data_IF_582718702022
#
_entry.id   IF_582718702022
#
_cell.length_a   1.000
_cell.length_b   1.000
_cell.length_c   1.000
_cell.angle_alpha   90.00
_cell.angle_beta   90.00
_cell.angle_gamma   90.00
#
_symmetry.space_group_name_H-M   'P 1'
#
loop_
_entity.id
_entity.type
_entity.pdbx_description
1 polymer ?
#
# COMPACT_ATOMS: atom_id res chain seq x y z
N UNK A 1 8.98 8.91 -8.92
CA UNK A 1 8.29 9.68 -7.46
C UNK A 1 8.14 8.57 -7.02
N UNK A 2 7.82 9.01 -5.54
CA UNK A 2 6.64 7.91 -4.58
C UNK A 2 5.42 8.77 -4.32
N UNK A 3 4.24 8.29 -4.60
CA UNK A 3 2.98 8.19 -3.84
C UNK A 3 2.78 7.40 -2.67
N UNK A 4 2.65 7.85 -1.09
CA UNK A 4 2.11 7.22 -0.42
C UNK A 4 0.69 8.13 0.24
N UNK A 5 -0.36 7.06 -0.04
CA UNK A 5 -1.57 7.39 0.59
C UNK A 5 -1.81 6.62 1.52
N UNK A 6 -2.29 7.33 2.58
CA UNK A 6 -1.85 6.24 4.40
C UNK A 6 -3.93 6.94 4.74
N UNK A 7 -4.72 5.95 4.74
CA UNK A 7 -6.22 6.40 5.49
C UNK A 7 -5.98 5.45 6.55
N UNK A 8 -4.90 6.19 7.85
CA UNK A 8 -5.13 5.95 9.02
C UNK A 8 -5.99 6.48 10.30
N UNK A 9 -6.83 7.26 10.35
CA UNK A 9 -7.71 7.43 11.49
C UNK A 9 -7.04 6.85 12.86
N UNK A 10 -5.91 6.92 12.98
CA UNK A 10 -5.30 6.60 14.45
C UNK A 10 -5.47 7.62 15.31
N UNK A 11 -6.20 7.84 16.44
CA UNK A 11 -6.37 8.74 17.27
C UNK A 11 -5.06 9.15 18.00
N UNK A 12 -4.35 7.52 18.12
CA UNK A 12 -3.00 7.02 19.11
C UNK A 12 -2.15 6.17 18.44
N UNK A 13 -1.33 6.57 17.26
CA UNK A 13 -0.55 5.89 17.17
C UNK A 13 0.94 6.70 16.13
N UNK A 14 1.67 6.15 16.83
CA UNK A 14 3.17 6.84 16.15
C UNK A 14 3.40 6.95 14.53
N UNK A 15 2.40 7.61 13.75
CA UNK A 15 2.94 7.67 12.31
C UNK A 15 4.44 7.68 11.76
N UNK A 16 5.61 8.17 12.08
CA UNK A 16 6.63 8.50 12.08
C UNK A 16 7.26 6.77 11.37
N UNK A 17 6.73 5.94 11.57
CA UNK A 17 7.34 4.81 11.41
C UNK A 17 6.82 4.45 9.74
N UNK A 18 5.73 4.42 9.76
CA UNK A 18 5.14 4.42 8.23
C UNK A 18 5.92 5.47 7.04
N UNK A 19 6.34 6.84 7.71
CA UNK A 19 6.97 8.02 6.68
C UNK A 19 8.36 7.33 6.76
N UNK A 20 8.77 6.49 6.79
CA UNK A 20 10.51 6.32 6.80
C UNK A 20 10.81 5.75 5.64
N UNK A 21 10.21 5.67 4.68
CA UNK A 21 10.17 4.98 3.27
C UNK A 21 10.28 5.67 2.15
N UNK A 22 10.62 6.95 2.25
CA UNK A 22 10.60 7.35 0.71
C UNK A 22 12.34 8.49 0.54
N UNK A 23 12.36 8.05 -0.58
CA UNK A 23 12.92 9.51 -1.73
C UNK A 23 12.64 8.98 -3.27
N UNK A 24 12.33 9.93 -3.75
CA UNK A 24 12.50 9.80 -5.16
C UNK A 24 11.42 10.19 -6.21
N UNK A 25 11.31 11.35 -6.99
CA UNK A 25 10.22 12.48 -7.64
C UNK A 25 9.64 11.95 -9.28
N UNK A 26 8.45 12.43 -9.67
CA UNK A 26 7.83 12.21 -10.97
C UNK A 26 5.95 11.70 -11.18
N UNK A 27 5.49 12.95 -11.73
CA UNK A 27 3.71 13.15 -11.78
C UNK A 27 3.19 12.22 -12.91
N UNK A 28 2.03 12.34 -13.03
CA UNK A 28 1.49 11.93 -14.51
C UNK A 28 -0.24 12.70 -14.51
N UNK A 29 -0.70 12.94 -15.97
CA UNK A 29 -1.79 13.34 -16.65
C UNK A 29 -2.95 12.47 -16.72
N UNK A 30 -3.87 13.08 -17.38
CA UNK A 30 -5.17 13.40 -17.32
C UNK A 30 -6.41 13.03 -18.08
N UNK A 31 -7.46 12.71 -18.14
CA UNK A 31 -8.83 12.76 -18.56
C UNK A 31 -9.84 13.60 -18.05
N UNK A 32 -9.80 14.55 -18.91
CA UNK A 32 -10.83 15.93 -18.48
C UNK A 32 -12.60 15.34 -18.97
N UNK A 33 -12.98 15.46 -18.38
CA UNK A 33 -14.89 16.06 -19.04
C UNK A 33 -15.97 16.49 -17.28
N UNK A 34 -16.15 14.96 -16.76
CA UNK A 34 -16.60 14.91 -15.47
C UNK A 34 -15.43 15.73 -14.32
N UNK A 35 -14.22 15.79 -14.68
CA UNK A 35 -13.18 16.22 -13.98
C UNK A 35 -13.48 17.53 -13.00
N UNK A 36 -13.86 18.21 -13.79
CA UNK A 36 -13.83 20.01 -13.01
C UNK A 36 -14.28 20.01 -11.61
N UNK A 37 -15.60 19.60 -11.85
CA UNK A 37 -16.15 19.70 -10.79
C UNK A 37 -15.74 19.03 -9.17
N UNK A 38 -15.62 17.58 -9.55
CA UNK A 38 -15.04 16.93 -8.68
C UNK A 38 -13.38 17.29 -8.35
N UNK A 39 -12.70 17.85 -9.10
CA UNK A 39 -11.44 18.34 -9.51
C UNK A 39 -11.54 19.76 -8.04
N UNK A 40 -13.15 20.62 -8.52
CA UNK A 40 -12.50 21.46 -7.74
C UNK A 40 -12.97 21.55 -6.31
N UNK A 41 -13.67 20.28 -6.67
CA UNK A 41 -14.59 19.79 -4.76
C UNK A 41 -13.13 19.02 -4.04
N UNK A 42 -12.11 18.13 -4.85
CA UNK A 42 -10.87 17.50 -4.42
C UNK A 42 -9.91 18.68 -4.10
N UNK A 43 -9.74 19.53 -4.68
CA UNK A 43 -8.68 20.89 -5.11
C UNK A 43 -8.95 21.29 -3.99
N UNK A 44 -10.32 21.86 -3.67
CA UNK A 44 -10.97 22.57 -2.30
C UNK A 44 -10.62 21.89 -1.23
N UNK A 45 -11.33 20.41 -0.87
CA UNK A 45 -10.44 19.66 -0.03
C UNK A 45 -9.07 19.28 0.45
N UNK A 46 -8.52 19.25 -0.68
CA UNK A 46 -7.31 19.15 -0.43
C UNK A 46 -6.01 20.91 0.09
N UNK A 47 -7.05 21.56 -0.29
CA UNK A 47 -6.10 22.99 0.15
C UNK A 47 -6.03 23.00 1.57
N UNK A 48 -7.55 22.76 1.75
CA UNK A 48 -8.02 23.24 3.14
C UNK A 48 -7.32 21.98 4.28
N UNK A 49 -7.28 20.79 3.86
CA UNK A 49 -6.68 19.40 4.23
C UNK A 49 -4.93 19.32 4.07
N UNK A 50 -4.55 19.83 3.51
CA UNK A 50 -3.06 19.70 3.18
C UNK A 50 -2.27 20.81 4.40
N UNK A 51 -1.66 19.61 4.96
CA UNK A 51 -0.78 20.51 6.07
C UNK A 51 0.90 20.42 5.81
N UNK A 52 1.53 20.99 6.46
CA UNK A 52 3.62 20.51 6.54
C UNK A 52 3.55 19.97 7.73
N UNK A 53 4.13 19.01 7.69
CA UNK A 53 4.99 18.65 9.17
C UNK A 53 5.86 19.21 9.50
N UNK A 54 6.73 19.01 10.63
CA UNK A 54 8.07 19.80 10.89
C UNK A 54 9.05 18.97 10.21
N UNK A 55 9.05 17.57 9.87
CA UNK A 55 9.72 17.00 8.72
C UNK A 55 9.83 17.26 7.22
N UNK A 56 8.88 18.25 6.89
CA UNK A 56 9.03 18.72 5.55
C UNK A 56 8.27 17.75 4.54
N UNK A 57 7.11 17.00 5.19
CA UNK A 57 6.41 16.32 4.70
C UNK A 57 5.28 16.88 4.43
N UNK A 58 3.90 16.89 3.19
CA UNK A 58 2.35 17.01 2.80
C UNK A 58 2.03 15.92 3.53
N UNK A 59 1.15 16.32 4.30
CA UNK A 59 -0.34 15.10 4.40
C UNK A 59 -1.47 15.98 4.34
N UNK A 60 -2.16 15.64 3.71
CA UNK A 60 -3.67 15.87 3.05
C UNK A 60 -4.17 14.70 3.45
N UNK A 61 -5.96 15.24 3.56
CA UNK A 61 -6.86 14.28 3.92
C UNK A 61 -7.35 13.74 2.82
N UNK A 62 -7.94 12.53 2.72
CA UNK A 62 -9.17 12.14 1.45
C UNK A 62 -10.15 12.65 1.74
N UNK A 63 -10.92 13.09 0.88
CA UNK A 63 -12.53 13.31 0.74
C UNK A 63 -13.21 11.83 1.10
N UNK A 64 -13.80 11.94 2.64
CA UNK A 64 -14.24 10.61 2.71
C UNK A 64 -15.67 10.59 2.27
N UNK A 65 -16.01 9.76 2.03
CA UNK A 65 -17.39 9.08 1.43
C UNK A 65 -18.15 9.01 3.00
N UNK A 66 -18.98 10.13 3.33
CA UNK A 66 -20.21 10.23 4.58
C UNK A 66 -20.38 8.90 4.65
N UNK A 67 -20.47 8.44 5.99
CA UNK A 67 -21.05 7.65 6.64
C UNK A 67 -20.14 6.16 6.67
N UNK A 68 -18.78 6.19 6.46
CA UNK A 68 -17.78 5.12 6.17
C UNK A 68 -17.21 5.29 7.35
N UNK A 69 -16.97 4.13 8.85
CA UNK A 69 -16.36 4.29 9.63
C UNK A 69 -14.68 4.47 9.43
N UNK A 70 -14.15 5.25 10.55
CA UNK A 70 -12.65 4.76 10.75
C UNK A 70 -11.60 3.65 10.53
N UNK A 71 -11.01 3.33 10.21
CA UNK A 71 -10.26 2.23 10.26
C UNK A 71 -9.93 1.19 11.88
N UNK A 72 -9.14 2.09 12.33
CA UNK A 72 -9.32 2.05 14.06
C UNK A 72 -10.78 1.72 15.05
N UNK A 73 -11.88 2.17 14.53
CA UNK A 73 -13.05 2.04 15.53
C UNK A 73 -13.33 0.27 15.06
N UNK A 74 -13.14 0.14 13.98
CA UNK A 74 -13.82 -1.06 13.40
C UNK A 74 -12.89 -2.18 14.62
N UNK A 75 -11.36 -2.17 14.29
CA UNK A 75 -10.38 -2.92 15.23
C UNK A 75 -10.23 -3.37 16.21
N UNK A 76 -10.88 -2.34 17.96
CA UNK A 76 -10.40 -2.10 18.45
C UNK A 76 -11.97 -2.39 19.37
N UNK A 77 -13.57 -2.18 18.93
CA UNK A 77 -14.65 -1.75 19.03
C UNK A 77 -15.09 -2.85 18.53
N UNK A 78 -14.75 -3.69 17.65
CA UNK A 78 -15.14 -4.55 16.89
C UNK A 78 -14.93 -6.32 17.46
N UNK A 79 -16.17 -7.13 17.69
CA UNK A 79 -16.39 -8.07 17.80
C UNK A 79 -16.18 -8.81 16.05
N UNK A 80 -14.80 -9.16 15.72
CA UNK A 80 -14.83 -9.67 14.71
C UNK A 80 -14.51 -11.67 14.68
N UNK A 81 -14.70 -12.25 14.12
CA UNK A 81 -14.41 -13.59 13.80
C UNK A 81 -13.16 -13.68 13.68
N UNK A 82 -12.99 -12.93 12.39
CA UNK A 82 -11.50 -12.82 11.74
C UNK A 82 -11.63 -11.23 10.69
N UNK A 83 -9.64 -11.28 11.36
CA UNK A 83 -9.58 -9.57 10.38
C UNK A 83 -8.32 -10.23 9.62
N UNK A 84 -8.04 -9.88 8.45
CA UNK A 84 -7.26 -10.20 7.66
C UNK A 84 -6.77 -8.71 6.63
N UNK A 85 -4.82 -9.22 6.44
CA UNK A 85 -4.72 -7.83 5.54
C UNK A 85 -4.11 -8.78 4.16
N UNK A 86 -5.11 -7.53 3.20
CA UNK A 86 -4.91 -7.73 2.04
C UNK A 86 -3.84 -6.93 1.27
N UNK A 87 -2.96 -7.40 0.95
CA UNK A 87 -1.91 -6.37 -0.01
C UNK A 87 -1.98 -6.94 -1.77
N UNK A 88 -2.33 -6.13 -2.31
CA UNK A 88 -2.68 -5.90 -3.76
C UNK A 88 -1.71 -4.88 -4.51
N UNK A 89 -0.90 -6.00 -5.41
CA UNK A 89 0.25 -4.91 -6.16
C UNK A 89 0.20 -5.38 -7.75
N UNK A 90 0.08 -4.24 -8.45
CA UNK A 90 0.21 -3.90 -10.20
C UNK A 90 1.46 -2.86 -10.15
N UNK A 91 1.69 -3.52 -11.51
CA UNK A 91 2.78 -2.86 -12.56
C UNK A 91 2.91 -2.40 -13.89
N UNK A 92 3.24 -1.37 -14.02
CA UNK A 92 3.29 -1.10 -15.81
C UNK A 92 4.78 -0.90 -16.11
N UNK A 93 4.98 -0.36 -17.48
CA UNK A 93 6.27 0.21 -17.85
C UNK A 93 6.99 1.39 -16.78
N UNK A 94 5.82 2.21 -16.76
CA UNK A 94 5.78 3.69 -15.91
C UNK A 94 6.24 3.56 -14.38
N UNK A 95 5.65 2.17 -13.71
CA UNK A 95 5.63 2.47 -11.96
C UNK A 95 4.74 0.65 -12.01
N UNK A 96 5.62 1.19 -10.27
CA UNK A 96 4.66 -0.03 -9.70
C UNK A 96 4.12 0.77 -8.61
N UNK A 97 3.01 -0.25 -8.06
CA UNK A 97 2.29 0.62 -6.94
C UNK A 97 1.54 -0.82 -6.13
N UNK A 98 1.64 -0.79 -4.58
CA UNK A 98 0.84 -1.91 -4.17
C UNK A 98 -0.21 -1.14 -3.13
N UNK A 99 -1.53 -1.42 -2.40
CA UNK A 99 -2.21 -0.84 -1.38
C UNK A 99 -2.86 -2.01 -0.83
N UNK A 100 -3.17 -1.59 0.64
CA UNK A 100 -3.17 -2.39 2.00
C UNK A 100 -4.82 -2.87 2.21
N UNK A 101 -5.42 -3.35 2.04
CA UNK A 101 -6.91 -3.38 2.93
C UNK A 101 -6.98 -4.26 3.65
N UNK A 102 -7.59 -3.76 4.97
CA UNK A 102 -8.04 -4.85 6.08
C UNK A 102 -9.50 -5.48 5.73
N UNK A 103 -9.32 -6.34 5.84
CA UNK A 103 -10.85 -7.52 6.04
C UNK A 103 -11.31 -7.85 7.19
N UNK A 104 -12.62 -7.38 7.77
CA UNK A 104 -12.88 -7.95 9.13
C UNK A 104 -14.35 -8.78 8.70
N UNK A 105 -14.31 -10.24 9.45
CA UNK A 105 -15.43 -10.94 8.96
C UNK A 105 -16.66 -10.51 10.66
N UNK A 106 -17.59 -10.21 10.42
CA UNK A 106 -18.58 -10.37 11.14
C UNK A 106 -19.31 -11.62 11.25
N UNK A 107 -20.47 -11.62 12.08
CA UNK A 107 -21.63 -13.14 12.06
C UNK A 107 -21.88 -13.00 10.25
N UNK A 108 -22.43 -11.87 10.26
CA UNK A 108 -23.21 -12.03 8.89
C UNK A 108 -22.73 -10.90 7.90
N UNK A 109 -21.87 -9.93 8.69
CA UNK A 109 -21.18 -9.15 7.08
C UNK A 109 -19.86 -8.94 6.72
N UNK A 110 -19.24 -8.85 5.98
CA UNK A 110 -17.78 -8.49 5.67
C UNK A 110 -17.74 -7.13 5.06
N UNK A 111 -16.94 -6.53 6.13
CA UNK A 111 -16.50 -5.21 6.42
C UNK A 111 -15.08 -5.11 5.54
N UNK A 112 -14.98 -3.98 4.75
CA UNK A 112 -13.22 -3.70 4.06
C UNK A 112 -12.96 -2.16 4.02
N UNK A 113 -11.50 -2.33 4.65
CA UNK A 113 -11.11 -0.96 4.72
C UNK A 113 -10.04 -0.72 4.58
N UNK A 114 -9.69 0.45 3.77
CA UNK A 114 -8.82 0.46 2.98
C UNK A 114 -7.53 1.19 4.19
N UNK A 115 -6.36 0.89 4.18
CA UNK A 115 -5.65 1.29 5.16
C UNK A 115 -4.19 2.37 4.49
N UNK A 116 -3.38 1.53 2.92
CA UNK A 116 -2.47 2.01 3.14
C UNK A 116 -2.04 1.88 1.46
N UNK A 117 -1.56 2.59 0.57
CA UNK A 117 -0.89 2.73 -0.68
C UNK A 117 0.43 3.07 -0.91
N UNK A 118 0.88 2.29 -1.73
CA UNK A 118 2.42 3.44 -2.19
C UNK A 118 2.36 2.83 -3.42
N UNK A 119 2.64 4.01 -4.43
CA UNK A 119 3.42 3.51 -5.67
C UNK A 119 4.48 4.54 -6.24
N UNK A 120 5.43 3.72 -7.10
CA UNK A 120 6.74 4.12 -7.24
C UNK A 120 6.98 4.29 -8.79
N UNK A 121 7.60 5.36 -9.32
CA UNK A 121 7.47 5.28 -10.55
C UNK A 121 8.92 4.86 -11.16
N UNK A 122 9.00 4.07 -12.00
CA UNK A 122 10.35 3.38 -12.62
C UNK A 122 11.51 4.08 -12.80
N UNK A 123 12.32 3.77 -12.59
CA UNK A 123 13.64 4.34 -13.14
C UNK A 123 13.74 4.93 -14.61
N UNK A 124 14.42 5.73 -15.04
CA UNK A 124 14.68 6.11 -16.64
C UNK A 124 15.55 4.64 -17.54
N UNK A 125 16.43 4.33 -16.24
CA UNK A 125 17.15 2.84 -17.13
C UNK A 125 16.04 1.42 -16.93
N UNK A 126 14.85 1.83 -18.09
CA UNK A 126 13.59 1.01 -17.86
C UNK A 126 13.93 -0.48 -17.57
N UNK A 127 13.63 -1.04 -16.18
CA UNK A 127 13.93 -2.58 -15.70
C UNK A 127 12.79 -3.14 -16.62
N UNK A 128 13.00 -4.60 -17.31
CA UNK A 128 12.34 -5.29 -17.54
C UNK A 128 10.87 -5.54 -16.54
N UNK A 129 9.93 -5.68 -17.47
CA UNK A 129 8.37 -5.65 -16.92
C UNK A 129 8.28 -6.95 -15.53
N UNK A 130 9.09 -7.97 -16.01
CA UNK A 130 8.75 -8.93 -14.36
C UNK A 130 10.19 -8.53 -13.31
N UNK A 131 10.52 -7.50 -14.01
CA UNK A 131 11.42 -6.75 -12.52
C UNK A 131 11.14 -5.82 -11.87
N UNK A 132 10.02 -4.81 -12.63
CA UNK A 132 9.30 -3.82 -12.15
C UNK A 132 8.28 -4.80 -11.39
N UNK A 133 7.97 -5.69 -11.45
CA UNK A 133 6.71 -6.38 -11.09
C UNK A 133 6.85 -6.82 -10.01
N UNK A 134 8.28 -7.75 -9.69
CA UNK A 134 9.22 -8.49 -8.86
C UNK A 134 9.31 -6.99 -7.63
N UNK A 135 9.51 -5.46 -7.88
CA UNK A 135 10.17 -4.87 -7.14
C UNK A 135 8.16 -4.52 -6.21
N UNK A 136 7.28 -4.09 -7.27
CA UNK A 136 5.94 -4.23 -6.88
C UNK A 136 5.54 -5.28 -5.47
N UNK A 137 5.80 -6.24 -5.75
CA UNK A 137 6.28 -7.43 -4.74
C UNK A 137 6.92 -7.36 -3.05
N UNK A 138 7.88 -6.63 -3.50
CA UNK A 138 8.90 -5.94 -2.91
C UNK A 138 8.22 -5.03 -2.06
N UNK A 139 7.35 -4.33 -2.48
CA UNK A 139 6.91 -2.89 -1.93
C UNK A 139 5.73 -3.44 -1.38
N UNK A 140 5.24 -4.12 -1.40
CA UNK A 140 4.19 -4.96 -0.78
C UNK A 140 4.61 -5.74 0.21
N UNK A 141 5.02 -6.55 0.52
CA UNK A 141 5.95 -7.14 1.44
C UNK A 141 6.56 -5.66 3.12
N UNK A 142 7.08 -5.21 1.94
CA UNK A 142 7.31 -4.28 3.27
C UNK A 142 6.18 -3.59 3.66
N UNK A 143 5.01 -2.73 3.18
CA UNK A 143 4.01 -2.09 3.69
C UNK A 143 2.85 -3.11 4.77
N UNK A 144 3.06 -4.57 4.06
CA UNK A 144 2.33 -5.40 4.84
C UNK A 144 3.07 -5.20 6.72
N UNK A 145 4.59 -5.50 6.67
CA UNK A 145 5.63 -5.74 7.51
C UNK A 145 5.25 -4.74 8.44
N UNK A 146 5.05 -3.06 7.45
CA UNK A 146 5.14 -1.82 8.56
C UNK A 146 3.86 -1.96 9.43
N UNK A 147 2.81 -2.12 8.69
CA UNK A 147 1.35 -2.58 8.89
C UNK A 147 1.14 -3.23 10.27
N UNK A 148 1.51 -4.74 10.08
CA UNK A 148 1.72 -5.76 11.07
C UNK A 148 2.34 -5.17 12.51
N UNK A 149 3.97 -4.19 12.49
CA UNK A 149 4.67 -3.67 13.48
C UNK A 149 3.89 -3.00 14.39
N UNK A 150 3.04 -1.90 12.79
CA UNK A 150 2.49 -1.21 13.60
C UNK A 150 1.16 -1.20 14.78
N UNK A 151 0.43 -2.09 13.79
CA UNK A 151 -0.82 -2.56 14.49
C UNK A 151 -0.27 -3.37 15.60
N UNK A 152 0.68 -4.11 16.03
CA UNK A 152 1.33 -4.68 17.06
C UNK A 152 0.09 -6.06 17.15
N UNK A 153 -0.38 -6.57 16.06
CA UNK A 153 -1.10 -7.57 15.95
C UNK A 153 -0.69 -8.61 14.75
N UNK A 154 -0.36 -10.30 14.74
CA UNK A 154 -0.32 -10.70 13.79
C UNK A 154 -1.59 -11.21 13.29
N UNK A 155 -1.51 -10.50 12.03
CA UNK A 155 -2.95 -10.68 11.07
C UNK A 155 -2.24 -11.73 9.73
N UNK A 156 -3.55 -12.41 9.75
CA UNK A 156 -3.31 -13.43 8.46
C UNK A 156 -3.11 -12.94 7.01
N UNK A 157 -2.58 -12.91 6.62
CA UNK A 157 -1.99 -12.00 5.48
C UNK A 157 -1.84 -12.35 3.83
N UNK A 158 -2.49 -11.91 3.01
CA UNK A 158 -2.64 -12.24 1.59
C UNK A 158 -1.93 -11.59 0.66
N UNK A 159 -1.26 -11.86 -0.23
CA UNK A 159 -0.19 -11.12 -1.21
C UNK A 159 -0.89 -11.47 -2.57
N UNK A 160 -1.41 -10.72 -3.08
CA UNK A 160 -2.07 -10.30 -4.42
C UNK A 160 -1.34 -9.81 -5.57
N UNK A 161 -1.01 -10.73 -6.98
CA UNK A 161 -0.35 -10.15 -8.16
C UNK A 161 -0.89 -10.82 -9.27
N UNK A 162 -0.67 -10.51 -10.30
CA UNK A 162 -1.05 -11.15 -11.65
C UNK A 162 -0.27 -11.51 -12.23
N UNK A 163 1.17 -11.30 -11.73
CA UNK A 163 2.63 -12.29 -12.24
C UNK A 163 2.74 -13.28 -12.17
N UNK A 164 2.27 -13.99 -12.90
CA UNK A 164 2.74 -15.73 -12.92
C UNK A 164 4.32 -15.80 -12.25
N UNK A 165 5.15 -14.72 -13.55
CA UNK A 165 6.63 -14.83 -13.56
C UNK A 165 7.17 -14.30 -11.83
N UNK A 166 6.12 -13.45 -11.26
CA UNK A 166 6.82 -13.27 -9.67
C UNK A 166 6.45 -14.10 -9.03
N UNK A 167 5.13 -14.93 -8.94
CA UNK A 167 4.93 -16.18 -8.57
C UNK A 167 5.38 -17.20 -8.04
N UNK A 168 6.23 -17.62 -9.86
CA UNK A 168 7.38 -18.22 -10.13
C UNK A 168 8.59 -18.19 -9.38
N UNK A 169 8.70 -17.17 -9.10
CA UNK A 169 10.20 -16.65 -8.66
C UNK A 169 10.08 -16.85 -6.77
N UNK A 170 8.62 -15.90 -6.32
CA UNK A 170 9.30 -16.54 -5.24
C UNK A 170 8.05 -18.03 -4.55
N UNK A 171 8.18 -18.58 -5.34
CA UNK A 171 7.88 -19.75 -5.07
C UNK A 171 8.95 -21.36 -5.03
N UNK A 172 9.58 -20.90 -6.01
CA UNK A 172 10.54 -21.92 -6.15
C UNK A 172 11.49 -21.56 -5.93
N UNK A 173 12.66 -22.41 -6.05
CA UNK A 173 14.48 -22.11 -5.62
C UNK A 173 15.16 -22.46 -7.12
N UNK A 174 15.63 -21.75 -8.11
CA UNK A 174 16.18 -21.65 -8.49
C UNK A 174 17.74 -20.61 -9.13
N UNK A 175 18.82 -21.31 -9.64
CA UNK A 175 19.75 -20.04 -9.54
C UNK A 175 19.51 -19.14 -10.14
N UNK A 176 18.95 -17.38 -9.50
CA UNK A 176 18.59 -16.20 -9.89
C UNK A 176 19.93 -15.71 -10.16
N UNK A 177 19.73 -14.72 -11.05
CA UNK A 177 20.82 -13.68 -10.94
C UNK A 177 20.61 -12.61 -9.79
N UNK A 178 21.70 -11.84 -9.33
CA UNK A 178 21.80 -11.14 -7.85
C UNK A 178 20.42 -10.31 -7.71
N UNK A 179 19.96 -9.76 -8.49
CA UNK A 179 19.07 -8.93 -8.35
C UNK A 179 17.80 -9.64 -7.97
N UNK A 180 17.18 -10.65 -8.59
CA UNK A 180 16.30 -11.46 -8.32
C UNK A 180 16.39 -11.96 -7.37
N UNK A 181 17.42 -12.44 -7.18
CA UNK A 181 17.68 -13.81 -5.56
C UNK A 181 17.42 -12.71 -4.61
N UNK A 182 18.21 -11.32 -4.63
CA UNK A 182 18.24 -10.68 -3.50
C UNK A 182 16.66 -10.05 -3.25
N UNK A 183 15.93 -9.59 -3.90
CA UNK A 183 14.37 -9.30 -3.74
C UNK A 183 13.49 -10.65 -3.10
N UNK A 184 13.72 -11.71 -4.27
CA UNK A 184 13.04 -12.67 -3.51
C UNK A 184 13.19 -13.10 -2.20
N UNK A 185 14.78 -12.73 -1.47
CA UNK A 185 15.18 -13.18 -0.38
C UNK A 185 14.28 -11.89 0.64
N UNK A 186 14.27 -10.99 0.38
CA UNK A 186 13.63 -9.67 1.04
C UNK A 186 12.15 -10.27 1.23
N UNK A 187 11.63 -10.72 0.33
CA UNK A 187 9.92 -10.79 0.30
C UNK A 187 9.98 -11.63 1.10
N UNK A 188 10.40 -13.12 0.92
CA UNK A 188 10.28 -14.42 1.64
C UNK A 188 10.31 -14.32 3.21
N UNK A 189 11.45 -13.28 3.52
CA UNK A 189 12.15 -12.86 4.62
C UNK A 189 10.80 -11.88 5.76
N UNK A 190 10.28 -11.09 4.86
CA UNK A 190 9.48 -10.24 5.17
C UNK A 190 7.67 -10.71 5.36
N UNK A 191 7.56 -11.52 4.37
CA UNK A 191 6.33 -12.40 4.76
C UNK A 191 5.91 -13.69 5.36
N UNK A 192 7.05 -14.19 5.71
CA UNK A 192 7.03 -15.89 6.34
C UNK A 192 6.18 -16.57 5.44
N UNK A 193 6.70 -16.86 3.84
CA UNK A 193 6.11 -17.91 2.84
C UNK A 193 6.19 -18.65 3.88
N UNK A 194 5.00 -19.44 4.38
CA UNK A 194 5.18 -21.11 4.36
C UNK A 194 4.79 -22.23 3.06
N UNK A 195 5.71 -22.51 2.80
CA UNK A 195 5.67 -23.34 1.83
C UNK A 195 4.50 -24.88 2.01
#
# INVERSE_FOLDING_TARGET
>A
MVVNMVTLTLQNMELPKIWDLEVLDIKDPVERKNKTFLEEETLIHFKETIKVRKDRRYEVSLPWLAGHPPVYDMILHGTFKQVTLHIFTDTSAIGYACCAFLQCEEEDEVKVSFVSAKARVAHVQRPTIPRLELLGAAIGARIASTILETLNSPLKTHFWTDSMTVLGWITNSEPWNTFVGNRVREIRELTNVEY
#
